data_IF_201920271031
#
_entry.id   IF_201920271031
#
_cell.length_a   1.000
_cell.length_b   1.000
_cell.length_c   1.000
_cell.angle_alpha   90.00
_cell.angle_beta   90.00
_cell.angle_gamma   90.00
#
_symmetry.space_group_name_H-M   'P 1'
#
loop_
_entity.id
_entity.type
_entity.pdbx_description
1 polymer ?
#
# COMPACT_ATOMS: atom_id res chain seq x y z
N UNK A 1 4.99 -31.63 -7.03
CA UNK A 1 5.51 -31.33 -5.54
C UNK A 1 5.03 -32.28 -4.90
N UNK A 2 4.93 -32.28 -3.53
CA UNK A 2 4.48 -33.35 -2.29
C UNK A 2 4.41 -32.59 -1.29
N UNK A 3 3.10 -33.10 -0.46
CA UNK A 3 3.10 -32.28 1.21
C UNK A 3 1.78 -31.41 0.56
N UNK A 4 1.47 -30.68 2.15
CA UNK A 4 0.68 -29.71 1.86
C UNK A 4 0.51 -28.67 1.29
N UNK A 5 -0.56 -27.82 0.88
CA UNK A 5 -0.89 -26.80 0.29
C UNK A 5 0.11 -25.58 0.80
N UNK A 6 0.07 -25.34 2.16
CA UNK A 6 1.60 -24.70 2.71
C UNK A 6 2.35 -24.63 2.57
N UNK A 7 2.71 -26.05 2.64
CA UNK A 7 4.62 -26.66 2.29
C UNK A 7 4.90 -26.27 1.11
N UNK A 8 4.16 -26.70 -0.19
CA UNK A 8 4.55 -26.05 -1.44
C UNK A 8 4.46 -24.64 -1.91
N UNK A 9 3.66 -23.93 -1.03
CA UNK A 9 3.67 -22.69 -1.62
C UNK A 9 4.66 -22.30 -0.98
N UNK A 10 5.16 -22.90 0.50
CA UNK A 10 6.75 -22.29 1.47
C UNK A 10 7.64 -22.65 0.14
N UNK A 11 8.00 -23.85 -0.62
CA UNK A 11 9.02 -24.06 -1.49
C UNK A 11 8.60 -22.82 -2.63
N UNK A 12 7.98 -22.83 -3.60
CA UNK A 12 7.81 -22.01 -4.35
C UNK A 12 8.04 -20.66 -4.32
N UNK A 13 7.88 -19.78 -2.74
CA UNK A 13 8.32 -18.74 -2.28
C UNK A 13 9.66 -18.74 -1.95
N UNK A 14 10.71 -19.93 -1.69
CA UNK A 14 12.13 -19.85 -1.70
C UNK A 14 12.80 -20.03 -2.64
N UNK A 15 12.24 -20.55 -3.85
CA UNK A 15 12.41 -20.40 -5.24
C UNK A 15 12.62 -19.03 -5.93
N UNK A 16 11.81 -18.06 -5.43
CA UNK A 16 11.81 -16.22 -6.44
C UNK A 16 11.80 -15.74 -4.86
N UNK A 17 11.91 -15.44 -3.63
CA UNK A 17 11.56 -14.35 -2.53
C UNK A 17 13.42 -14.16 -2.59
N UNK A 18 14.00 -13.18 -2.80
CA UNK A 18 15.29 -12.45 -2.47
C UNK A 18 15.32 -11.02 -1.77
N UNK A 19 15.10 -10.94 -0.47
CA UNK A 19 14.72 -10.18 0.52
C UNK A 19 15.97 -8.55 -0.75
N UNK A 20 15.35 -7.87 -0.34
CA UNK A 20 16.07 -6.43 -0.70
C UNK A 20 16.43 -6.92 -2.07
N UNK A 21 15.99 -7.61 -2.52
CA UNK A 21 16.96 -7.42 -4.30
C UNK A 21 16.65 -6.41 -5.42
N UNK A 22 17.78 -5.78 -5.26
CA UNK A 22 17.36 -4.32 -6.35
C UNK A 22 16.11 -4.46 -7.48
N UNK A 23 15.86 -3.08 -7.72
CA UNK A 23 14.78 -3.34 -9.18
C UNK A 23 15.07 -3.77 -10.27
N UNK A 24 16.81 -2.74 -10.33
CA UNK A 24 17.57 -3.08 -11.44
C UNK A 24 17.75 -4.46 -11.80
N UNK A 25 18.22 -5.22 -11.28
CA UNK A 25 18.27 -6.91 -10.48
C UNK A 25 17.33 -7.27 -10.88
N UNK A 26 15.85 -7.12 -10.85
CA UNK A 26 14.64 -8.05 -10.97
C UNK A 26 14.16 -7.64 -12.03
N UNK A 27 14.66 -7.19 -13.18
CA UNK A 27 14.18 -6.09 -14.15
C UNK A 27 14.99 -6.79 -15.81
N UNK A 28 16.30 -7.54 -14.88
CA UNK A 28 17.19 -7.68 -16.14
C UNK A 28 17.39 -8.91 -16.41
N UNK A 29 16.93 -9.52 -17.47
CA UNK A 29 16.75 -11.03 -18.33
C UNK A 29 18.10 -11.33 -17.43
N UNK A 30 19.21 -11.28 -17.79
CA UNK A 30 20.21 -12.02 -17.26
C UNK A 30 21.28 -12.27 -16.20
N UNK A 31 20.57 -11.78 -15.25
CA UNK A 31 20.80 -11.12 -13.68
C UNK A 31 19.85 -12.60 -12.78
N UNK A 32 20.57 -13.02 -12.02
CA UNK A 32 20.31 -13.80 -10.74
C UNK A 32 18.64 -13.78 -10.73
N UNK A 33 18.56 -12.45 -9.97
CA UNK A 33 16.95 -11.97 -9.73
C UNK A 33 16.10 -11.72 -10.72
N UNK A 34 16.42 -12.13 -11.81
CA UNK A 34 15.34 -11.57 -12.58
C UNK A 34 13.76 -12.24 -11.85
N UNK A 35 13.00 -11.33 -12.17
CA UNK A 35 11.70 -11.75 -11.50
C UNK A 35 11.43 -11.89 -10.10
N UNK A 36 12.33 -11.70 -9.07
CA UNK A 36 12.67 -12.23 -8.01
C UNK A 36 11.24 -11.17 -7.48
N UNK A 37 11.09 -11.40 -6.51
CA UNK A 37 10.21 -10.85 -5.02
C UNK A 37 11.06 -10.41 -4.12
N UNK A 38 10.89 -9.26 -3.93
CA UNK A 38 11.91 -8.51 -2.80
C UNK A 38 11.81 -8.17 -1.67
N UNK A 39 9.75 -7.82 -1.60
CA UNK A 39 9.24 -7.33 -0.24
C UNK A 39 8.43 -8.64 0.30
N UNK A 40 9.09 -8.65 1.19
CA UNK A 40 8.08 -9.50 2.59
C UNK A 40 6.71 -9.71 2.93
N UNK A 41 6.10 -8.50 2.62
CA UNK A 41 4.90 -7.97 2.80
C UNK A 41 4.33 -8.07 1.12
N UNK A 42 4.95 -8.10 0.10
CA UNK A 42 4.41 -8.28 -1.08
C UNK A 42 4.24 -10.23 -0.68
N UNK A 43 5.11 -10.69 -0.54
CA UNK A 43 6.02 -12.33 -0.72
C UNK A 43 4.80 -12.83 0.03
N UNK A 44 4.25 -12.21 1.51
CA UNK A 44 3.47 -12.86 2.31
C UNK A 44 1.74 -12.76 1.83
N UNK A 45 1.34 -11.24 0.97
CA UNK A 45 0.61 -11.33 0.53
C UNK A 45 0.07 -12.23 -1.00
N UNK A 46 1.47 -12.66 -1.80
CA UNK A 46 1.00 -13.05 -2.92
C UNK A 46 1.18 -15.03 -2.40
N UNK A 47 1.80 -15.04 -1.59
CA UNK A 47 1.76 -16.53 -0.95
C UNK A 47 0.06 -17.12 -0.30
N UNK A 48 -0.41 -16.13 0.05
CA UNK A 48 -1.78 -15.97 0.38
C UNK A 48 -2.55 -16.20 -0.42
N UNK A 49 -2.46 -15.80 -1.58
CA UNK A 49 -3.22 -15.95 -2.99
C UNK A 49 -2.62 -17.36 -3.21
N UNK A 50 -1.35 -17.92 -3.38
CA UNK A 50 -0.88 -19.24 -3.80
C UNK A 50 -2.55 -20.16 -2.77
N UNK A 51 -2.04 -20.37 -1.77
CA UNK A 51 -2.37 -20.64 -0.76
C UNK A 51 -4.38 -21.17 -0.83
N UNK A 52 -4.63 -20.13 -0.77
CA UNK A 52 -6.19 -19.89 -1.64
C UNK A 52 -6.25 -20.59 -2.89
N UNK A 53 -5.63 -20.52 -3.99
CA UNK A 53 -5.60 -21.25 -5.29
C UNK A 53 -5.37 -22.42 -4.79
N UNK A 54 -4.61 -23.09 -3.90
CA UNK A 54 -4.03 -24.46 -3.83
C UNK A 54 -5.51 -25.40 -3.10
N UNK A 55 -5.90 -24.15 -2.37
CA UNK A 55 -7.20 -25.06 -1.29
C UNK A 55 -8.21 -25.01 -1.99
N UNK A 56 -8.28 -24.08 -3.01
CA UNK A 56 -9.60 -24.21 -4.07
C UNK A 56 -9.77 -25.10 -5.31
N UNK A 57 -8.02 -25.35 -5.24
CA UNK A 57 -7.97 -26.67 -6.87
C UNK A 57 -8.00 -28.19 -5.71
N UNK A 58 -7.85 -28.13 -4.69
CA UNK A 58 -7.76 -29.66 -3.50
C UNK A 58 -9.81 -29.64 -3.41
N UNK A 59 -10.36 -28.82 -3.44
CA UNK A 59 -11.77 -29.18 -3.34
C UNK A 59 -12.49 -29.33 -4.36
N UNK A 60 -11.78 -27.99 -5.26
CA UNK A 60 -13.29 -28.19 -6.16
C UNK A 60 -12.48 -28.86 -7.86
N UNK A 61 -11.10 -29.15 -8.17
CA UNK A 61 -10.81 -29.72 -9.00
C UNK A 61 -9.86 -31.71 -8.39
N UNK A 62 -9.95 -31.75 -6.86
CA UNK A 62 -9.05 -32.61 -6.29
C UNK A 62 -7.46 -33.13 -6.60
N UNK A 63 -7.35 -31.32 -7.41
CA UNK A 63 -5.90 -30.78 -7.49
C UNK A 63 -4.73 -30.86 -6.50
N UNK A 64 -3.96 -31.76 -5.63
CA UNK A 64 -3.19 -30.97 -4.75
C UNK A 64 -1.55 -31.15 -5.26
N UNK A 65 -1.27 -31.18 -6.44
CA UNK A 65 0.10 -31.00 -6.46
C UNK A 65 0.06 -29.35 -7.64
N UNK A 66 1.24 -28.36 -7.09
CA UNK A 66 1.33 -27.09 -7.85
C UNK A 66 1.96 -27.28 -9.37
N UNK A 67 2.85 -28.02 -9.29
CA UNK A 67 3.41 -28.34 -10.82
C UNK A 67 2.81 -28.77 -11.68
N UNK A 68 1.08 -29.13 -11.62
CA UNK A 68 0.11 -29.86 -12.10
C UNK A 68 -0.56 -28.70 -12.56
N UNK A 69 -0.73 -27.57 -12.36
CA UNK A 69 -1.56 -26.49 -12.71
C UNK A 69 -1.26 -25.80 -14.03
N UNK A 70 -2.75 -25.66 -14.80
CA UNK A 70 -2.05 -25.03 -15.98
C UNK A 70 -3.51 -24.30 -16.13
N UNK A 71 -3.54 -23.62 -17.38
CA UNK A 71 -4.65 -22.29 -17.83
C UNK A 71 -5.64 -22.68 -17.49
N UNK A 72 -6.33 -24.12 -17.52
CA UNK A 72 -7.51 -23.89 -16.71
C UNK A 72 -8.14 -24.00 -15.54
N UNK A 73 -7.17 -24.38 -14.92
CA UNK A 73 -7.08 -23.89 -13.08
C UNK A 73 -6.94 -22.48 -13.36
N UNK A 74 -6.41 -22.29 -13.53
CA UNK A 74 -6.43 -20.39 -13.31
C UNK A 74 -7.56 -19.75 -13.94
N UNK A 75 -8.23 -19.69 -15.27
CA UNK A 75 -9.31 -19.41 -15.65
C UNK A 75 -10.79 -19.92 -14.95
N UNK A 76 -10.51 -20.81 -14.27
CA UNK A 76 -11.81 -21.13 -13.45
C UNK A 76 -11.73 -21.06 -11.87
N UNK A 77 -10.25 -20.50 -11.27
CA UNK A 77 -9.98 -20.12 -10.20
C UNK A 77 -10.72 -18.03 -10.50
N UNK A 78 -9.91 -17.79 -11.11
CA UNK A 78 -10.00 -16.27 -11.73
C UNK A 78 -12.19 -16.16 -11.79
N UNK A 79 -12.30 -17.18 -12.04
CA UNK A 79 -14.10 -17.14 -12.85
C UNK A 79 -14.69 -17.07 -11.28
N UNK A 80 -13.82 -17.75 -10.73
CA UNK A 80 -14.86 -18.10 -8.97
C UNK A 80 -14.80 -16.60 -8.68
N UNK A 81 -13.55 -16.02 -8.99
CA UNK A 81 -13.42 -15.09 -7.60
C UNK A 81 -14.27 -13.51 -8.28
N UNK A 82 -14.15 -13.73 -9.77
CA UNK A 82 -14.76 -12.44 -10.23
C UNK A 82 -16.47 -12.03 -9.56
N UNK A 83 -17.03 -14.60 -9.64
CA UNK A 83 -18.22 -14.31 -9.34
C UNK A 83 -18.66 -14.04 -7.98
N UNK A 84 -18.05 -14.49 -6.81
CA UNK A 84 -18.02 -14.14 -5.58
C UNK A 84 -17.19 -13.07 -4.58
N UNK A 85 -16.24 -12.55 -5.63
CA UNK A 85 -15.45 -11.48 -4.81
C UNK A 85 -15.46 -9.91 -5.60
N UNK A 86 -16.57 -9.42 -6.55
CA UNK A 86 -16.12 -8.72 -7.72
C UNK A 86 -15.79 -7.35 -7.29
N UNK A 87 -14.34 -7.43 -6.58
CA UNK A 87 -13.29 -6.36 -6.62
C UNK A 87 -12.49 -6.13 -7.74
N UNK A 88 -12.15 -5.01 -8.39
CA UNK A 88 -11.21 -4.79 -9.37
C UNK A 88 -10.07 -4.80 -8.65
N UNK A 89 -9.88 -4.17 -7.29
CA UNK A 89 -8.63 -4.22 -6.68
C UNK A 89 -7.72 -5.65 -6.22
N UNK A 90 -8.62 -6.34 -6.01
CA UNK A 90 -8.94 -7.94 -5.32
C UNK A 90 -8.06 -8.58 -6.80
N UNK A 91 -9.19 -8.20 -7.36
CA UNK A 91 -8.64 -9.13 -8.89
C UNK A 91 -7.38 -8.87 -9.64
N UNK A 92 -6.80 -7.52 -9.24
CA UNK A 92 -5.65 -7.24 -10.08
C UNK A 92 -4.65 -7.94 -9.42
N UNK A 93 -5.06 -7.59 -7.74
CA UNK A 93 -4.17 -8.29 -6.87
C UNK A 93 -3.62 -10.13 -7.19
N UNK A 94 -4.87 -10.64 -7.68
CA UNK A 94 -5.17 -12.06 -7.68
C UNK A 94 -4.12 -12.19 -8.83
N UNK A 95 -4.62 -11.60 -9.93
CA UNK A 95 -3.65 -11.56 -11.17
C UNK A 95 -2.30 -11.56 -11.32
N UNK A 96 -1.49 -10.47 -10.44
CA UNK A 96 -0.49 -10.18 -10.49
C UNK A 96 0.00 -11.13 -9.41
N UNK A 97 -0.15 -12.00 -8.44
CA UNK A 97 0.21 -13.06 -7.79
C UNK A 97 0.43 -13.95 -8.35
N UNK A 98 -0.68 -14.33 -9.03
CA UNK A 98 -0.69 -15.45 -10.19
C UNK A 98 0.71 -15.42 -11.30
N UNK A 99 1.15 -14.36 -11.59
CA UNK A 99 1.91 -14.15 -12.50
C UNK A 99 3.71 -14.85 -11.62
N UNK A 100 3.23 -14.04 -10.90
CA UNK A 100 4.27 -14.54 -9.42
C UNK A 100 4.63 -16.01 -9.30
N UNK A 101 3.49 -16.81 -9.36
CA UNK A 101 3.21 -18.32 -9.24
C UNK A 101 3.68 -18.69 -10.62
N UNK A 102 3.63 -18.48 -11.58
CA UNK A 102 4.42 -18.99 -13.23
C UNK A 102 5.49 -18.81 -12.86
N UNK A 103 6.09 -17.52 -12.42
CA UNK A 103 7.63 -17.29 -12.09
C UNK A 103 8.50 -18.09 -11.12
N UNK A 104 7.32 -18.52 -9.99
CA UNK A 104 7.71 -19.62 -9.20
C UNK A 104 7.97 -20.90 -9.66
N UNK A 105 7.24 -21.30 -10.23
CA UNK A 105 6.99 -22.74 -11.13
C UNK A 105 8.07 -23.18 -12.33
N UNK A 106 8.43 -21.98 -12.82
CA UNK A 106 9.43 -21.83 -13.71
C UNK A 106 10.90 -22.15 -12.99
N UNK A 107 10.98 -21.27 -12.42
CA UNK A 107 11.74 -21.29 -11.39
C UNK A 107 12.66 -22.26 -10.05
N UNK A 108 11.01 -22.94 -10.05
CA UNK A 108 11.43 -24.13 -8.84
C UNK A 108 11.98 -25.16 -10.06
N UNK A 109 10.81 -25.32 -11.11
CA UNK A 109 11.29 -26.89 -11.78
C UNK A 109 13.32 -26.55 -12.39
N UNK A 110 13.53 -25.14 -12.50
CA UNK A 110 14.76 -25.59 -12.40
C UNK A 110 15.86 -25.63 -12.04
N UNK A 111 15.24 -25.49 -10.39
CA UNK A 111 16.72 -25.42 -9.57
C UNK A 111 16.40 -26.86 -9.13
N UNK A 112 15.22 -27.22 -9.12
CA UNK A 112 14.76 -28.90 -8.54
C UNK A 112 14.91 -29.94 -9.47
N UNK A 113 14.85 -29.85 -10.77
CA UNK A 113 15.38 -30.80 -11.73
C UNK A 113 15.96 -30.28 -12.96
N UNK A 114 16.82 -29.31 -12.85
CA UNK A 114 17.66 -29.06 -14.07
C UNK A 114 17.18 -28.31 -15.28
N UNK A 115 15.79 -28.50 -15.50
CA UNK A 115 15.01 -28.33 -16.66
C UNK A 115 14.17 -27.53 -16.30
N UNK A 116 13.81 -26.92 -17.64
CA UNK A 116 12.81 -25.81 -17.92
C UNK A 116 11.41 -26.55 -17.76
N UNK A 117 10.17 -26.17 -17.56
CA UNK A 117 9.25 -26.33 -17.69
C UNK A 117 8.42 -25.41 -17.90
N UNK A 118 7.45 -25.05 -18.96
CA UNK A 118 6.61 -24.73 -19.97
C UNK A 118 4.82 -24.02 -18.89
N UNK A 119 4.87 -23.16 -18.00
CA UNK A 119 3.80 -22.47 -17.53
C UNK A 119 3.44 -21.46 -18.22
N UNK A 120 2.55 -21.49 -18.66
CA UNK A 120 1.68 -20.31 -18.78
C UNK A 120 0.53 -20.08 -18.48
N UNK A 121 0.25 -18.90 -17.85
CA UNK A 121 -0.90 -18.09 -16.96
C UNK A 121 -1.20 -17.13 -17.47
N UNK A 122 -1.15 -16.46 -18.80
CA UNK A 122 -1.65 -15.29 -19.79
C UNK A 122 -2.56 -15.50 -19.54
N UNK A 123 -3.77 -16.08 -19.81
CA UNK A 123 -5.34 -16.31 -19.45
C UNK A 123 -5.04 -15.57 -18.31
N UNK A 124 -4.77 -15.01 -17.25
CA UNK A 124 -5.05 -14.15 -16.08
C UNK A 124 -4.96 -12.48 -16.71
N UNK A 125 -4.70 -12.13 -17.65
CA UNK A 125 -5.10 -10.84 -18.08
C UNK A 125 -6.04 -10.50 -18.92
N UNK A 126 -6.46 -11.81 -19.91
CA UNK A 126 -7.58 -11.70 -20.57
C UNK A 126 -8.65 -11.71 -19.69
N UNK A 127 -8.55 -12.48 -19.07
CA UNK A 127 -10.01 -12.36 -17.66
C UNK A 127 -9.99 -10.90 -17.30
N UNK A 128 -8.85 -10.81 -16.47
CA UNK A 128 -9.00 -9.27 -15.78
C UNK A 128 -9.41 -8.37 -16.56
N UNK A 129 -8.68 -8.42 -18.06
CA UNK A 129 -9.13 -7.09 -19.05
C UNK A 129 -10.95 -7.04 -19.30
N UNK A 130 -11.35 -8.34 -19.68
CA UNK A 130 -12.69 -9.08 -19.61
C UNK A 130 -13.74 -7.95 -18.59
N UNK A 131 -13.36 -8.81 -17.69
CA UNK A 131 -14.02 -8.69 -16.11
C UNK A 131 -14.52 -6.97 -16.38
N UNK A 132 -13.19 -6.38 -16.25
CA UNK A 132 -13.14 -4.94 -16.05
C UNK A 132 -14.33 -4.28 -17.94
N UNK A 133 -14.12 -4.57 -18.94
CA UNK A 133 -15.31 -4.21 -19.92
C UNK A 133 -16.35 -5.18 -19.91
N UNK A 134 -16.44 -5.73 -19.35
CA UNK A 134 -17.94 -6.17 -18.74
C UNK A 134 -18.61 -5.49 -17.97
N UNK A 135 -17.82 -4.96 -16.91
CA UNK A 135 -17.95 -4.11 -15.73
C UNK A 135 -18.68 -5.51 -14.47
N UNK A 136 -17.64 -6.47 -14.42
CA UNK A 136 -18.47 -7.65 -13.67
C UNK A 136 -17.63 -7.26 -12.71
N UNK A 137 -16.45 -6.44 -12.16
CA UNK A 137 -16.13 -5.47 -10.92
C UNK A 137 -15.93 -4.63 -10.40
N UNK A 138 -16.68 -4.11 -9.16
CA UNK A 138 -16.49 -3.37 -9.31
C UNK A 138 -15.18 -2.31 -8.36
N UNK A 139 -15.09 -0.72 -9.23
CA UNK A 139 -13.83 -0.52 -8.61
C UNK A 139 -14.37 -0.04 -7.15
N UNK A 140 -13.67 -0.60 -6.11
CA UNK A 140 -13.65 -0.49 -4.60
C UNK A 140 -13.14 1.11 -4.28
N UNK A 141 -12.32 1.86 -4.86
CA UNK A 141 -11.75 3.03 -4.66
C UNK A 141 -13.08 4.17 -4.27
N UNK A 142 -13.54 4.53 -3.16
CA UNK A 142 -14.27 5.51 -2.92
C UNK A 142 -13.67 6.27 -2.21
N UNK A 143 -14.16 7.57 -2.19
CA UNK A 143 -13.66 8.66 -1.17
C UNK A 143 -13.56 8.52 0.05
N UNK A 144 -12.22 8.35 0.92
CA UNK A 144 -12.03 8.25 1.88
C UNK A 144 -11.56 9.72 2.92
N UNK A 145 -12.31 11.29 2.61
CA UNK A 145 -12.28 12.13 3.25
C UNK A 145 -12.69 12.16 4.50
N UNK A 146 -11.96 11.98 5.55
CA UNK A 146 -12.58 12.29 6.91
C UNK A 146 -13.52 13.87 6.45
N UNK A 147 -14.75 14.11 6.66
CA UNK A 147 -15.75 15.31 6.74
C UNK A 147 -15.33 16.72 7.92
N UNK A 148 -14.81 15.62 9.01
CA UNK A 148 -14.96 16.52 10.35
C UNK A 148 -13.25 15.79 11.24
N UNK A 149 -11.93 16.00 10.31
CA UNK A 149 -11.05 15.32 10.95
C UNK A 149 -10.40 15.64 12.36
N UNK A 150 -11.09 16.72 12.52
CA UNK A 150 -10.26 17.69 13.96
C UNK A 150 -11.30 16.73 14.59
N UNK A 151 -12.59 16.66 14.84
CA UNK A 151 -13.37 16.07 16.03
C UNK A 151 -12.66 14.66 15.60
N UNK A 152 -12.29 14.06 14.81
CA UNK A 152 -11.89 12.91 15.08
C UNK A 152 -10.97 12.93 16.42
N UNK A 153 -9.94 13.64 15.55
CA UNK A 153 -8.28 13.55 16.08
C UNK A 153 -8.69 13.80 17.91
N UNK A 154 -9.73 15.16 18.43
CA UNK A 154 -9.81 15.59 19.29
C UNK A 154 -10.11 14.62 20.40
N UNK A 155 -10.65 13.32 19.76
CA UNK A 155 -11.81 12.30 20.96
C UNK A 155 -11.06 11.11 20.40
N UNK A 156 -10.00 11.12 19.87
CA UNK A 156 -8.88 9.92 19.93
C UNK A 156 -8.21 9.77 21.75
N UNK A 157 -8.50 8.62 21.99
CA UNK A 157 -8.28 8.07 23.51
C UNK A 157 -6.47 8.22 23.82
N UNK A 158 -5.73 8.81 23.07
CA UNK A 158 -4.12 8.76 23.17
C UNK A 158 -3.44 9.43 22.53
N UNK A 159 -2.86 10.90 23.37
CA UNK A 159 -2.44 11.85 22.75
C UNK A 159 -0.99 11.80 21.64
N UNK A 160 -0.41 10.64 21.71
CA UNK A 160 0.34 10.44 20.60
C UNK A 160 -0.31 9.82 19.40
N UNK A 161 -1.63 9.76 19.21
CA UNK A 161 -2.26 8.85 18.59
C UNK A 161 -3.08 10.43 17.88
N UNK A 162 -3.27 11.28 19.10
CA UNK A 162 -3.37 12.97 18.17
C UNK A 162 -2.43 13.41 17.41
N UNK A 163 -1.15 13.42 17.62
CA UNK A 163 -0.10 13.88 17.09
C UNK A 163 0.22 13.47 15.91
N UNK A 164 0.09 12.23 16.10
CA UNK A 164 0.39 11.13 14.02
C UNK A 164 -0.72 12.19 13.59
N UNK A 165 -2.47 11.81 13.61
CA UNK A 165 -3.22 12.26 13.11
C UNK A 165 -2.89 13.68 13.05
N UNK A 166 -2.58 14.45 13.70
CA UNK A 166 -2.61 15.98 12.74
C UNK A 166 -1.17 16.30 12.02
N UNK A 167 -0.10 15.02 12.02
CA UNK A 167 1.01 14.89 11.13
C UNK A 167 0.54 14.54 10.32
N UNK A 168 -0.51 13.28 9.90
CA UNK A 168 -1.35 13.11 8.45
C UNK A 168 -2.15 13.72 7.67
N UNK A 169 -2.67 14.75 8.74
CA UNK A 169 -3.75 15.61 8.22
C UNK A 169 -3.30 17.07 7.55
N UNK A 170 -1.97 17.57 8.27
CA UNK A 170 -1.71 18.85 8.05
C UNK A 170 -0.35 18.70 7.15
N UNK A 171 0.58 16.80 7.07
CA UNK A 171 1.82 17.09 5.96
C UNK A 171 1.61 16.08 5.52
N UNK A 172 0.17 15.70 5.27
CA UNK A 172 -0.14 14.05 4.15
C UNK A 172 1.12 13.03 4.42
N UNK A 173 1.67 12.57 5.41
CA UNK A 173 2.36 11.34 5.70
C UNK A 173 1.83 10.60 6.11
N UNK A 174 2.50 9.61 5.27
CA UNK A 174 2.42 7.96 5.70
C UNK A 174 2.15 7.81 6.56
N UNK A 175 1.18 6.77 7.27
CA UNK A 175 1.48 6.19 8.35
C UNK A 175 2.89 5.59 8.73
N UNK A 176 3.49 4.94 8.02
CA UNK A 176 4.75 4.48 8.26
C UNK A 176 5.58 5.45 8.80
N UNK A 177 5.42 7.18 7.67
CA UNK A 177 6.32 8.54 8.53
C UNK A 177 6.25 8.18 10.15
N UNK A 178 4.56 8.38 10.21
CA UNK A 178 4.18 8.49 11.85
C UNK A 178 4.38 7.94 13.10
N UNK A 179 4.62 6.46 12.93
CA UNK A 179 4.68 5.58 13.37
C UNK A 179 5.75 5.56 14.51
N UNK A 180 7.00 6.05 13.65
CA UNK A 180 8.66 6.31 14.15
C UNK A 180 8.80 7.53 13.76
N UNK A 181 9.15 8.70 14.60
CA UNK A 181 9.95 9.72 14.55
C UNK A 181 11.25 9.72 15.30
N UNK A 182 12.08 10.17 14.94
CA UNK A 182 13.09 10.69 15.85
C UNK A 182 13.82 12.30 16.21
N UNK A 183 14.46 12.35 17.26
CA UNK A 183 14.57 13.69 17.48
C UNK A 183 15.39 14.25 16.53
N UNK A 184 16.36 13.84 15.36
CA UNK A 184 16.88 14.33 14.46
C UNK A 184 16.41 14.41 13.03
N UNK A 185 14.99 14.04 13.29
CA UNK A 185 14.24 14.18 12.15
C UNK A 185 13.34 15.87 12.49
N UNK A 186 13.53 16.36 13.16
CA UNK A 186 13.31 17.58 12.81
C UNK A 186 13.72 19.12 12.84
N UNK A 187 13.63 19.32 11.69
CA UNK A 187 14.16 20.00 10.74
C UNK A 187 13.78 22.01 11.43
N UNK A 188 13.37 22.26 12.12
CA UNK A 188 13.06 23.54 12.22
C UNK A 188 11.52 24.38 11.82
N UNK A 189 11.63 25.62 12.28
CA UNK A 189 10.38 26.17 11.47
C UNK A 189 10.78 26.47 10.35
N UNK A 190 9.96 26.69 9.04
CA UNK A 190 9.91 26.99 8.17
C UNK A 190 8.98 28.22 7.41
N UNK A 191 8.91 28.53 5.86
CA UNK A 191 7.69 29.39 5.78
C UNK A 191 7.10 28.48 4.69
N UNK A 192 6.04 28.25 4.48
CA UNK A 192 5.30 27.02 3.57
C UNK A 192 5.40 28.02 2.34
N UNK A 193 5.34 27.65 1.12
CA UNK A 193 6.27 28.46 -0.19
C UNK A 193 4.78 29.04 -0.88
N UNK A 194 3.32 28.23 -0.62
CA UNK A 194 2.71 28.65 -0.92
C UNK A 194 1.59 29.34 -0.05
N UNK A 195 1.17 29.38 1.19
CA UNK A 195 0.44 29.87 1.89
C UNK A 195 1.42 31.21 2.75
N UNK A 196 2.74 31.13 2.74
CA UNK A 196 3.90 32.24 3.60
C UNK A 196 3.64 32.42 4.84
N UNK A 197 2.65 30.91 5.63
CA UNK A 197 2.27 30.74 6.60
C UNK A 197 3.45 29.99 7.43
N UNK A 198 4.38 30.46 8.65
CA UNK A 198 5.09 29.80 9.58
C UNK A 198 4.38 28.04 9.84
N UNK A 199 5.63 27.08 9.36
CA UNK A 199 5.13 25.14 9.39
C UNK A 199 6.52 24.99 9.71
N UNK A 200 5.90 23.92 10.93
CA UNK A 200 7.34 22.93 11.37
C UNK A 200 7.54 21.69 10.43
N UNK A 201 9.01 21.71 10.29
CA UNK A 201 9.45 20.36 8.79
C UNK A 201 9.81 19.11 10.23
N UNK A 202 9.61 17.82 9.72
CA UNK A 202 10.15 16.47 9.58
C UNK A 202 10.36 16.07 8.57
N UNK A 203 11.19 15.84 8.76
CA UNK A 203 11.50 14.90 7.54
C UNK A 203 11.19 13.48 7.86
N UNK A 204 10.48 12.84 6.89
CA UNK A 204 10.11 10.99 7.21
C UNK A 204 10.59 10.47 6.04
N UNK A 205 10.85 9.05 6.67
CA UNK A 205 11.07 7.76 6.30
C UNK A 205 10.00 7.22 5.61
N UNK A 206 9.08 6.93 4.52
CA UNK A 206 8.26 6.21 4.06
C UNK A 206 8.36 5.14 3.33
N UNK A 207 7.20 4.63 2.97
CA UNK A 207 7.53 3.25 1.93
C UNK A 207 7.98 3.37 0.98
N UNK A 208 8.95 2.06 0.54
CA UNK A 208 9.96 1.84 -0.54
C UNK A 208 10.91 3.31 -0.15
N UNK A 209 11.68 3.62 1.15
CA UNK A 209 12.96 4.28 1.33
C UNK A 209 12.43 5.63 1.05
N UNK A 210 11.68 5.71 0.83
CA UNK A 210 11.09 7.65 0.24
C UNK A 210 11.36 8.71 1.16
N UNK A 211 12.31 9.03 1.09
CA UNK A 211 12.52 10.47 2.27
C UNK A 211 12.21 11.66 1.95
N UNK A 212 11.74 12.75 2.75
CA UNK A 212 11.27 14.05 2.80
C UNK A 212 10.80 14.71 3.53
N UNK A 213 10.54 16.29 3.59
CA UNK A 213 10.42 16.98 4.29
C UNK A 213 8.81 16.49 4.31
N UNK A 214 8.02 16.71 5.65
CA UNK A 214 6.63 16.99 5.98
C UNK A 214 6.12 18.69 6.50
N UNK A 215 5.26 19.18 6.15
CA UNK A 215 5.14 20.67 6.64
C UNK A 215 3.79 20.38 7.77
N UNK A 216 4.24 20.59 8.89
CA UNK A 216 2.94 20.33 9.99
C UNK A 216 2.85 22.17 10.59
N UNK A 217 1.41 21.96 11.20
CA UNK A 217 1.05 23.25 12.37
C UNK A 217 2.63 23.91 13.08
N UNK A 218 2.65 24.56 13.41
CA UNK A 218 3.87 25.09 14.43
C UNK A 218 3.29 24.36 16.07
N UNK A 219 2.39 24.39 16.43
CA UNK A 219 2.27 23.82 17.53
C UNK A 219 2.22 22.51 17.57
N UNK A 220 2.26 21.64 16.63
CA UNK A 220 2.09 19.92 16.29
C UNK A 220 3.67 20.28 16.71
N UNK A 221 4.71 21.11 16.07
CA UNK A 221 5.87 20.78 15.89
C UNK A 221 6.36 21.02 17.31
N UNK A 222 6.09 22.26 18.07
CA UNK A 222 6.38 22.00 19.32
C UNK A 222 6.05 21.13 20.36
N UNK A 223 5.41 20.61 20.04
CA UNK A 223 4.86 18.93 21.02
C UNK A 223 5.62 18.81 20.59
N UNK A 224 6.11 18.01 20.00
CA UNK A 224 7.37 17.23 19.78
C UNK A 224 8.93 17.53 19.75
N UNK A 225 8.89 18.73 20.06
CA UNK A 225 10.24 19.45 20.80
C UNK A 225 10.45 19.30 21.86
N UNK A 226 9.06 19.95 22.85
CA UNK A 226 8.85 19.29 23.96
C UNK A 226 8.88 17.53 24.17
N UNK A 227 8.07 16.89 24.11
CA UNK A 227 8.07 15.41 23.78
C UNK A 227 9.92 14.98 23.40
N UNK A 228 10.54 15.74 22.86
CA UNK A 228 11.75 15.19 22.44
C UNK A 228 12.86 15.41 23.51
N UNK A 229 12.90 16.54 24.30
CA UNK A 229 13.59 16.82 25.79
C UNK A 229 13.80 15.39 26.74
N UNK A 230 12.44 14.84 26.22
CA UNK A 230 12.08 13.43 27.80
C UNK A 230 12.65 12.15 27.34
N UNK A 231 12.26 12.25 26.03
CA UNK A 231 12.32 10.86 24.55
C UNK A 231 13.71 11.17 23.55
N UNK A 232 13.86 10.20 23.04
CA UNK A 232 14.43 10.32 21.72
C UNK A 232 14.00 10.10 20.46
N UNK A 233 12.82 9.20 20.92
CA UNK A 233 12.66 8.35 19.45
C UNK A 233 10.25 8.65 20.44
N UNK A 234 9.76 9.16 19.20
CA UNK A 234 8.13 9.44 19.38
C UNK A 234 7.87 8.14 18.70
N UNK A 235 7.13 6.85 19.22
CA UNK A 235 6.72 6.04 19.18
C UNK A 235 6.01 5.54 18.77
N UNK A 236 4.58 5.09 17.94
CA UNK A 236 3.47 4.38 18.41
C UNK A 236 3.01 2.84 17.84
N UNK A 237 2.42 2.56 18.07
CA UNK A 237 1.62 1.09 17.47
C UNK A 237 0.74 1.65 16.34
N UNK A 238 0.85 0.95 15.41
CA UNK A 238 0.18 0.53 14.42
C UNK A 238 -1.01 0.38 13.97
N UNK A 239 -1.04 -0.99 14.81
CA UNK A 239 -2.71 -1.23 15.08
C UNK A 239 -3.29 -0.56 16.15
N UNK A 240 -2.80 -0.59 17.24
CA UNK A 240 -3.53 0.18 18.17
C UNK A 240 -3.49 1.55 18.01
N UNK A 241 -3.39 2.59 16.99
CA UNK A 241 -3.56 3.41 16.55
C UNK A 241 -4.81 3.58 15.19
N UNK A 242 -4.85 2.89 14.33
CA UNK A 242 -5.87 2.06 13.73
C UNK A 242 -7.17 1.61 14.29
N UNK A 243 -7.22 1.27 15.12
CA UNK A 243 -7.95 0.54 15.88
C UNK A 243 -8.86 2.15 16.96
N UNK A 244 -7.90 2.57 17.12
CA UNK A 244 -8.30 3.91 18.08
C UNK A 244 -8.92 4.61 17.21
N UNK A 245 -8.50 5.17 15.95
CA UNK A 245 -9.13 6.08 14.85
C UNK A 245 -10.84 4.71 14.75
N UNK A 246 -10.35 3.94 14.35
CA UNK A 246 -11.82 2.58 13.82
C UNK A 246 -12.88 3.82 15.12
N UNK A 247 -12.68 3.36 16.38
CA UNK A 247 -13.46 3.06 17.80
C UNK A 247 -13.94 4.76 18.06
N UNK A 248 -13.23 5.15 18.09
CA UNK A 248 -13.74 6.84 17.91
C UNK A 248 -14.24 7.33 16.80
N UNK A 249 -14.15 6.97 15.34
CA UNK A 249 -15.16 7.12 14.08
C UNK A 249 -16.69 6.62 14.94
N UNK A 250 -16.83 5.12 15.46
CA UNK A 250 -17.75 4.77 15.67
C UNK A 250 -18.55 4.93 16.74
N UNK A 251 -18.09 5.75 17.57
CA UNK A 251 -18.86 6.32 18.63
C UNK A 251 -18.96 7.83 18.37
N UNK A 252 -18.28 8.35 17.55
CA UNK A 252 -18.81 9.81 17.18
C UNK A 252 -20.16 9.47 15.74
N UNK A 253 -20.42 8.13 14.81
CA UNK A 253 -21.47 7.92 14.31
C UNK A 253 -20.34 8.07 12.90
N UNK A 254 -19.15 8.42 12.64
CA UNK A 254 -18.67 8.36 11.80
C UNK A 254 -17.75 7.42 10.68
N UNK A 255 -18.23 7.04 9.65
CA UNK A 255 -17.56 6.10 8.75
C UNK A 255 -15.85 6.15 9.18
N UNK A 256 -15.62 4.78 9.36
CA UNK A 256 -14.18 4.66 9.82
C UNK A 256 -13.22 4.38 8.44
N UNK A 257 -12.40 5.69 7.94
CA UNK A 257 -11.80 5.61 6.79
C UNK A 257 -9.85 4.97 6.94
N UNK A 258 -10.20 4.99 8.12
CA UNK A 258 -8.44 4.43 8.78
C UNK A 258 -7.30 5.31 8.77
N UNK A 259 -6.45 5.13 9.04
CA UNK A 259 -5.38 6.45 9.32
C UNK A 259 -5.12 6.86 7.84
N UNK A 260 -5.33 6.34 6.45
CA UNK A 260 -5.75 6.66 5.21
C UNK A 260 -6.19 8.30 5.04
N UNK A 261 -7.68 8.07 5.78
CA UNK A 261 -8.03 9.16 5.43
C UNK A 261 -7.55 10.88 5.84
N UNK A 262 -7.14 10.68 7.02
CA UNK A 262 -6.71 11.86 7.57
C UNK A 262 -5.04 12.69 6.03
N UNK A 263 -4.72 11.49 5.52
CA UNK A 263 -4.26 11.73 4.41
C UNK A 263 -4.77 11.87 2.64
N UNK A 264 -5.96 11.32 2.79
CA UNK A 264 -6.80 12.03 1.52
C UNK A 264 -7.80 13.44 2.42
N UNK A 265 -7.38 13.63 3.04
CA UNK A 265 -7.89 15.23 3.61
C UNK A 265 -7.20 15.59 3.26
N UNK A 266 -5.64 15.90 3.36
CA UNK A 266 -4.92 16.28 3.38
C UNK A 266 -4.80 16.78 1.68
N UNK A 267 -4.93 15.54 1.08
CA UNK A 267 -5.08 16.24 -0.16
C UNK A 267 -5.64 17.37 -1.88
N UNK A 268 -6.84 16.84 -0.75
CA UNK A 268 -7.87 17.43 -0.71
C UNK A 268 -8.06 19.05 -0.50
N UNK A 269 -7.59 19.52 0.36
CA UNK A 269 -7.49 20.43 1.42
C UNK A 269 -6.41 21.02 0.57
N UNK A 270 -5.31 20.61 0.39
CA UNK A 270 -4.05 20.97 -0.44
C UNK A 270 -3.98 21.54 -1.39
N UNK A 271 -4.61 20.70 -2.28
CA UNK A 271 -5.02 21.10 -3.99
C UNK A 271 -5.67 22.31 -3.50
N UNK A 272 -6.89 22.57 -2.81
CA UNK A 272 -7.67 23.66 -2.62
C UNK A 272 -6.36 24.72 -2.24
N UNK A 273 -5.73 24.97 -1.44
CA UNK A 273 -4.80 26.08 -1.20
C UNK A 273 -4.24 26.18 -2.12
N UNK A 274 -3.57 25.85 -3.16
CA UNK A 274 -2.63 25.73 -4.00
C UNK A 274 -3.51 26.57 -5.26
N UNK A 275 -5.06 26.19 -5.35
CA UNK A 275 -5.96 26.93 -6.66
C UNK A 275 -6.09 28.50 -5.70
N UNK A 276 -6.36 28.34 -4.41
CA UNK A 276 -6.75 29.88 -3.80
C UNK A 276 -5.28 30.52 -3.68
N UNK A 277 -4.52 29.97 -4.09
CA UNK A 277 -3.21 31.03 -4.37
C UNK A 277 -2.97 31.55 -5.88
N UNK A 278 -3.91 31.01 -6.47
CA UNK A 278 -3.35 31.09 -8.15
C UNK A 278 -2.63 30.28 -8.55
N UNK A 279 -2.23 29.05 -8.36
CA UNK A 279 -1.97 27.81 -9.49
C UNK A 279 -3.18 27.46 -10.24
N UNK A 280 -2.90 27.01 -11.18
CA UNK A 280 -3.70 25.92 -12.05
C UNK A 280 -3.56 24.58 -11.20
N UNK A 281 -4.90 24.15 -11.82
CA UNK A 281 -5.53 22.57 -11.60
C UNK A 281 -4.30 21.69 -11.93
N UNK A 282 -3.70 21.51 -12.71
CA UNK A 282 -2.58 20.80 -13.04
C UNK A 282 -1.29 21.22 -12.12
N UNK A 283 -1.12 22.05 -11.72
CA UNK A 283 0.04 22.44 -10.77
C UNK A 283 0.08 22.47 -9.99
N UNK A 284 -1.56 22.54 -8.84
CA UNK A 284 -1.61 21.90 -7.91
C UNK A 284 -1.47 20.86 -7.80
N UNK A 285 -1.89 19.94 -8.44
CA UNK A 285 -1.88 18.24 -8.60
C UNK A 285 -0.30 17.95 -8.70
N UNK A 286 0.73 18.50 -8.67
CA UNK A 286 1.56 18.16 -9.41
C UNK A 286 2.94 18.65 -7.83
N UNK A 287 2.11 20.03 -7.46
CA UNK A 287 2.84 20.24 -6.03
C UNK A 287 2.63 19.56 -4.91
N UNK A 288 0.97 19.07 -4.95
CA UNK A 288 0.78 17.93 -3.90
C UNK A 288 1.24 16.79 -3.81
N UNK A 289 1.21 16.53 -5.06
CA UNK A 289 1.92 15.03 -5.71
C UNK A 289 3.51 15.10 -5.11
N UNK A 290 4.18 16.13 -4.97
CA UNK A 290 5.37 16.11 -4.72
C UNK A 290 5.66 16.19 -2.93
N UNK A 291 5.17 17.24 -2.30
CA UNK A 291 4.54 16.79 -0.79
C UNK A 291 4.22 15.53 -0.35
N UNK A 292 3.32 15.17 -1.13
CA UNK A 292 2.75 13.63 -0.54
C UNK A 292 4.25 12.81 -0.75
N UNK A 293 5.34 12.80 -1.93
CA UNK A 293 6.67 11.78 -2.15
C UNK A 293 5.75 10.72 -3.27
N UNK A 294 4.63 11.19 -3.71
CA UNK A 294 3.93 10.01 -4.94
C UNK A 294 4.93 10.90 -6.32
N UNK A 295 5.61 11.95 -6.47
CA UNK A 295 6.69 12.11 -7.89
C UNK A 295 5.30 12.12 -9.41
N UNK A 296 4.10 11.58 -9.34
CA UNK A 296 2.49 11.69 -10.16
C UNK A 296 1.83 12.14 -10.10
N UNK A 297 1.08 13.66 -10.52
CA UNK A 297 0.08 14.23 -10.41
C UNK A 297 -0.81 13.29 -10.43
N UNK A 298 -1.10 12.12 -11.23
CA UNK A 298 -2.34 11.63 -11.49
C UNK A 298 -2.71 10.54 -9.95
N UNK A 299 -1.51 10.45 -9.13
CA UNK A 299 -1.84 9.81 -8.10
C UNK A 299 -2.51 10.33 -7.24
N UNK A 300 -2.56 11.82 -7.38
CA UNK A 300 -3.02 13.14 -6.48
C UNK A 300 -4.00 13.52 -6.72
N UNK A 301 -4.73 13.04 -8.18
CA UNK A 301 -6.00 12.80 -8.96
C UNK A 301 -6.81 11.42 -8.21
N UNK A 302 -6.30 10.63 -8.07
CA UNK A 302 -7.11 9.84 -7.49
C UNK A 302 -7.26 9.61 -5.96
N UNK A 303 -6.73 10.69 -5.12
CA UNK A 303 -7.06 11.46 -3.80
C UNK A 303 -8.59 11.92 -3.88
N UNK A 304 -8.55 13.02 -4.92
CA UNK A 304 -9.71 13.74 -5.14
C UNK A 304 -10.76 13.42 -5.72
N UNK A 305 -11.11 11.96 -5.63
CA UNK A 305 -12.37 11.14 -6.12
C UNK A 305 -12.26 11.12 -7.25
N UNK A 306 -11.65 11.12 -8.57
CA UNK A 306 -11.57 10.76 -9.70
C UNK A 306 -11.74 9.05 -9.48
#
# INVERSE_FOLDING_TARGET
>A
MRGSVYYQTGQLTEAIFVEGAKKEDRIDPDHLHYKCMASYKSMKTYRDVWNNLGNYLKEHWKLKDFEKINEEHIDAYISYKIEYYPSKQYLEKIVSALGKLEDALKRFALIQYGAERDYDFSIRQNKLHYAKVQKLVANGYHNRVYQNPVQIIENLSNDHHKVAALIQLYGGARSEGVTLIKKDQLKGIAIDPITKEEVGIIETKEKGGKIGDVMIRPYVYEWLEEYFQYDERFKINYQAYADDIRQTCLRLGIEPHGTHGFRWTFAQNRVRIYQDHGYTYEQALQGVSWEMKHFRASITEHYLGG
#
